data_IF_295212935491
#
_entry.id   IF_295212935491
#
_cell.length_a   1.000
_cell.length_b   1.000
_cell.length_c   1.000
_cell.angle_alpha   90.00
_cell.angle_beta   90.00
_cell.angle_gamma   90.00
#
_symmetry.space_group_name_H-M   'P 1'
#
loop_
_entity.id
_entity.type
_entity.pdbx_description
1 polymer ?
#
# COMPACT_ATOMS: atom_id res chain seq x y z
N UNK A 1 25.17 15.91 65.11
CA UNK A 1 25.18 14.85 63.46
C UNK A 1 24.04 15.38 62.43
N UNK A 2 24.93 15.97 61.59
CA UNK A 2 24.03 16.46 60.32
C UNK A 2 25.50 16.12 59.47
N UNK A 3 24.79 16.12 58.31
CA UNK A 3 25.53 16.22 56.37
C UNK A 3 24.41 15.71 55.76
N UNK A 4 23.72 17.10 55.04
CA UNK A 4 24.18 18.04 54.28
C UNK A 4 24.58 17.69 52.41
N UNK A 5 23.77 18.65 51.92
CA UNK A 5 24.12 19.01 50.64
C UNK A 5 24.00 18.26 49.05
N UNK A 6 23.94 18.45 48.08
CA UNK A 6 23.93 19.06 47.06
C UNK A 6 23.40 20.22 46.05
N UNK A 7 23.46 21.12 46.48
CA UNK A 7 23.14 22.58 45.81
C UNK A 7 23.85 22.60 44.22
N UNK A 8 23.11 23.01 43.05
CA UNK A 8 23.49 23.15 41.95
C UNK A 8 23.18 24.94 41.53
N UNK A 9 23.99 25.69 41.59
CA UNK A 9 23.86 27.28 41.40
C UNK A 9 25.27 27.50 40.48
N UNK A 10 25.16 28.20 39.50
CA UNK A 10 26.47 29.27 39.32
C UNK A 10 27.42 28.24 38.43
N UNK A 11 27.36 28.68 37.13
CA UNK A 11 28.09 30.15 36.76
C UNK A 11 27.27 30.87 35.26
N UNK A 12 27.02 31.44 35.50
CA UNK A 12 26.90 32.93 34.78
C UNK A 12 27.56 34.43 34.62
N UNK A 13 28.20 34.33 33.50
CA UNK A 13 28.56 35.66 32.87
C UNK A 13 30.11 36.02 32.60
N UNK A 14 30.52 37.00 31.81
CA UNK A 14 30.03 37.67 30.39
C UNK A 14 31.24 37.81 29.61
N UNK A 15 30.40 38.63 28.12
CA UNK A 15 31.23 38.55 26.69
C UNK A 15 32.36 39.87 26.84
N UNK A 16 32.78 39.79 25.29
CA UNK A 16 33.13 40.65 24.60
C UNK A 16 33.75 40.46 23.37
N UNK A 17 34.03 40.65 22.45
CA UNK A 17 33.62 40.73 20.82
C UNK A 17 34.44 40.26 19.88
N UNK A 18 34.42 40.57 18.11
CA UNK A 18 34.88 40.43 17.13
C UNK A 18 36.26 40.66 17.38
N UNK A 19 37.29 39.95 16.49
CA UNK A 19 38.27 40.15 16.01
C UNK A 19 38.59 39.37 14.84
N UNK A 20 38.44 39.23 13.68
CA UNK A 20 38.93 38.51 12.14
C UNK A 20 39.51 39.59 11.60
N UNK A 21 40.69 39.31 11.36
CA UNK A 21 41.93 40.13 10.53
C UNK A 21 42.73 38.54 10.48
N UNK A 22 42.57 38.77 9.11
CA UNK A 22 43.69 38.22 7.71
C UNK A 22 44.97 37.32 8.42
N UNK A 23 45.39 36.43 7.58
CA UNK A 23 46.13 36.13 6.70
C UNK A 23 47.03 34.91 7.53
N UNK A 24 48.24 34.18 6.48
CA UNK A 24 48.29 33.61 5.00
C UNK A 24 48.28 32.42 5.36
N UNK A 25 48.15 31.89 3.67
CA UNK A 25 49.10 30.85 2.90
C UNK A 25 50.20 30.28 3.68
N UNK A 26 50.69 29.02 3.18
CA UNK A 26 51.92 28.28 3.42
C UNK A 26 51.62 26.81 3.13
N UNK A 27 51.98 26.64 1.66
CA UNK A 27 52.10 24.97 0.91
C UNK A 27 53.40 24.46 1.44
N UNK A 28 53.34 23.12 1.88
CA UNK A 28 54.77 22.13 1.71
C UNK A 28 54.74 21.31 0.18
N UNK A 29 55.15 21.86 -0.46
CA UNK A 29 55.52 20.66 -1.72
C UNK A 29 56.10 18.99 -0.85
N UNK A 30 55.65 18.00 -1.21
CA UNK A 30 56.40 16.99 -1.18
C UNK A 30 56.66 15.81 -2.36
N UNK A 31 57.52 16.35 -3.23
CA UNK A 31 58.02 15.19 -4.59
C UNK A 31 58.69 14.20 -3.41
N UNK A 32 58.49 13.11 -3.70
CA UNK A 32 59.23 12.07 -3.04
C UNK A 32 59.02 10.53 -4.11
N UNK A 33 59.92 10.31 -5.45
CA UNK A 33 60.33 9.14 -5.81
C UNK A 33 59.33 7.75 -5.99
N UNK A 34 59.48 7.51 -7.13
CA UNK A 34 59.20 5.69 -7.17
C UNK A 34 59.88 5.09 -6.77
N UNK A 35 60.17 3.81 -6.66
CA UNK A 35 60.62 2.83 -7.73
C UNK A 35 60.08 1.70 -8.75
N UNK A 36 60.19 1.38 -9.83
CA UNK A 36 60.90 0.80 -10.59
C UNK A 36 60.06 -1.14 -10.42
N UNK A 37 59.16 -1.35 -10.82
CA UNK A 37 58.95 -2.62 -11.01
C UNK A 37 59.70 -3.75 -12.37
N UNK A 38 60.29 -4.39 -11.99
CA UNK A 38 60.93 -5.38 -13.21
C UNK A 38 59.56 -6.03 -14.18
N UNK A 39 59.59 -5.34 -15.15
CA UNK A 39 58.84 -6.50 -15.98
C UNK A 39 59.74 -7.88 -16.79
N UNK A 40 59.49 -8.81 -16.36
CA UNK A 40 60.25 -10.42 -16.78
C UNK A 40 59.61 -10.39 -18.19
N UNK A 41 60.88 -10.77 -19.19
CA UNK A 41 60.51 -11.27 -20.05
C UNK A 41 60.47 -12.82 -19.92
N UNK A 42 58.73 -12.95 -20.81
CA UNK A 42 59.11 -14.55 -20.86
C UNK A 42 59.03 -14.61 -22.63
N UNK A 43 60.03 -15.53 -23.15
CA UNK A 43 60.49 -16.43 -24.10
C UNK A 43 59.45 -16.36 -24.79
N UNK A 44 60.11 -16.04 -26.50
CA UNK A 44 58.99 -16.39 -27.97
C UNK A 44 59.79 -18.09 -28.11
N UNK A 45 58.33 -18.69 -28.17
CA UNK A 45 58.72 -19.54 -29.62
C UNK A 45 57.37 -19.99 -29.82
N UNK A 46 56.93 -20.27 -31.77
CA UNK A 46 56.02 -19.93 -32.39
C UNK A 46 55.63 -21.88 -32.57
N UNK A 47 54.51 -22.47 -32.61
CA UNK A 47 54.38 -23.40 -33.39
C UNK A 47 53.18 -23.24 -34.61
N UNK A 48 52.82 -23.79 -35.55
CA UNK A 48 51.53 -23.42 -36.56
C UNK A 48 50.49 -24.61 -36.34
N UNK A 49 50.01 -24.01 -36.92
CA UNK A 49 48.53 -25.04 -37.26
C UNK A 49 47.46 -24.21 -37.66
N UNK A 50 47.82 -24.00 -38.95
CA UNK A 50 46.51 -23.61 -40.38
C UNK A 50 45.13 -24.79 -39.74
N UNK A 51 44.08 -23.95 -39.61
CA UNK A 51 42.89 -25.26 -39.89
C UNK A 51 42.01 -23.96 -41.01
N UNK A 52 42.54 -24.27 -42.03
CA UNK A 52 41.32 -23.86 -43.22
C UNK A 52 40.10 -24.22 -42.52
N UNK A 53 38.95 -23.29 -42.59
CA UNK A 53 37.33 -23.51 -42.78
C UNK A 53 37.04 -22.54 -43.81
N UNK A 54 36.99 -22.94 -44.80
CA UNK A 54 35.98 -22.93 -46.61
C UNK A 54 34.21 -22.64 -45.83
N UNK A 55 34.17 -21.69 -45.55
CA UNK A 55 32.67 -21.44 -45.32
C UNK A 55 32.35 -20.13 -46.67
N UNK A 56 31.91 -20.52 -47.34
CA UNK A 56 31.16 -20.06 -49.05
C UNK A 56 29.94 -19.37 -48.22
N UNK A 57 30.37 -18.05 -48.11
CA UNK A 57 29.13 -17.11 -47.93
C UNK A 57 28.45 -16.99 -49.63
N UNK A 58 27.13 -17.55 -49.51
CA UNK A 58 26.11 -17.35 -50.43
C UNK A 58 25.33 -16.30 -51.06
N UNK A 59 25.41 -15.05 -51.86
CA UNK A 59 24.99 -14.02 -51.62
C UNK A 59 23.10 -14.47 -52.00
N UNK A 60 23.24 -13.54 -51.71
CA UNK A 60 21.01 -13.41 -51.24
C UNK A 60 20.96 -12.11 -52.13
N UNK A 61 20.03 -12.13 -53.26
CA UNK A 61 19.79 -10.09 -53.52
C UNK A 61 19.35 -9.50 -52.54
N UNK A 62 19.53 -8.32 -52.95
CA UNK A 62 19.16 -7.08 -52.34
C UNK A 62 17.82 -6.71 -52.32
N UNK A 63 16.56 -6.90 -51.62
CA UNK A 63 15.37 -6.16 -51.80
C UNK A 63 15.91 -4.45 -50.93
N UNK A 64 15.46 -4.00 -51.97
CA UNK A 64 15.52 -2.19 -52.29
C UNK A 64 14.00 -1.48 -51.28
N UNK A 65 14.38 -1.84 -49.77
CA UNK A 65 13.34 -1.11 -49.20
C UNK A 65 14.06 0.39 -48.59
N UNK A 66 14.08 1.56 -49.34
CA UNK A 66 14.50 2.69 -49.11
C UNK A 66 13.87 3.42 -47.50
N UNK A 67 14.28 2.65 -46.40
CA UNK A 67 13.50 3.04 -45.12
C UNK A 67 13.97 4.64 -44.51
N UNK A 68 12.93 5.55 -44.95
CA UNK A 68 12.58 6.62 -44.35
C UNK A 68 12.93 7.32 -42.93
N UNK A 69 13.78 7.77 -42.44
CA UNK A 69 14.69 7.93 -41.07
C UNK A 69 13.41 9.05 -40.54
N UNK A 70 12.36 9.06 -40.39
CA UNK A 70 11.33 9.79 -39.59
C UNK A 70 10.56 8.80 -38.63
N UNK A 71 10.86 8.19 -37.56
CA UNK A 71 9.73 7.53 -36.43
C UNK A 71 10.65 7.27 -35.30
N UNK A 72 11.12 7.64 -34.99
CA UNK A 72 11.85 7.14 -33.66
C UNK A 72 11.90 8.41 -32.45
N UNK A 73 10.96 9.31 -32.38
CA UNK A 73 10.57 10.12 -31.38
C UNK A 73 9.17 10.60 -31.05
N UNK A 74 8.58 9.26 -30.78
CA UNK A 74 7.31 9.72 -30.36
C UNK A 74 7.33 8.69 -28.49
N UNK A 75 8.52 8.77 -28.25
CA UNK A 75 8.29 7.71 -27.16
C UNK A 75 8.77 8.85 -25.97
N UNK A 76 7.34 9.23 -25.36
CA UNK A 76 7.19 9.96 -23.70
C UNK A 76 6.12 10.60 -24.17
N UNK A 77 4.97 9.73 -24.80
CA UNK A 77 3.51 10.78 -24.03
C UNK A 77 3.76 10.56 -22.69
N UNK A 78 3.69 11.17 -21.70
CA UNK A 78 3.59 10.91 -20.24
C UNK A 78 2.08 10.91 -19.64
N UNK A 79 1.16 11.05 -20.75
CA UNK A 79 0.16 10.55 -20.47
C UNK A 79 -0.51 9.57 -20.23
N UNK A 80 -0.03 8.62 -20.78
CA UNK A 80 -0.26 7.47 -20.98
C UNK A 80 0.37 6.05 -19.83
N UNK A 81 0.84 6.51 -18.35
CA UNK A 81 0.90 6.05 -17.26
C UNK A 81 0.00 5.63 -16.39
N UNK A 82 -0.37 4.48 -16.38
CA UNK A 82 -1.83 3.76 -15.72
C UNK A 82 -1.68 4.42 -14.47
N UNK A 83 -2.79 5.17 -14.05
CA UNK A 83 -3.00 6.01 -12.36
C UNK A 83 -2.21 4.51 -11.66
N UNK A 84 -1.10 5.12 -10.49
CA UNK A 84 -0.48 4.51 -9.99
C UNK A 84 -1.75 3.92 -8.41
N UNK A 85 -1.85 2.72 -8.91
CA UNK A 85 -2.60 1.59 -7.42
C UNK A 85 -1.83 2.67 -6.19
N UNK A 86 -3.14 2.59 -5.78
CA UNK A 86 -2.67 3.84 -3.90
C UNK A 86 -1.46 2.64 -3.73
N UNK A 87 -0.39 3.56 -3.56
CA UNK A 87 0.61 2.66 -2.56
C UNK A 87 0.51 2.28 -1.00
N UNK A 88 0.66 1.69 -0.56
CA UNK A 88 0.21 1.28 1.09
C UNK A 88 0.26 2.08 2.13
N UNK A 89 0.99 3.63 1.96
CA UNK A 89 1.35 4.53 3.28
C UNK A 89 -0.46 5.31 2.92
N UNK A 90 -0.98 5.08 1.93
CA UNK A 90 -2.29 5.90 1.46
C UNK A 90 -3.48 4.63 2.32
N UNK A 91 -3.02 3.92 2.48
CA UNK A 91 -4.15 2.40 3.24
C UNK A 91 -3.63 3.52 4.94
N UNK A 92 -2.66 3.49 5.61
CA UNK A 92 -2.45 4.27 6.93
C UNK A 92 -2.88 5.38 7.06
N UNK A 93 -2.87 6.20 6.43
CA UNK A 93 -3.47 7.25 6.09
C UNK A 93 -4.91 7.55 5.82
N UNK A 94 -5.43 6.60 5.15
CA UNK A 94 -6.87 6.41 4.64
C UNK A 94 -7.65 6.21 6.68
N UNK A 95 -6.91 5.43 7.12
CA UNK A 95 -7.10 4.96 8.59
C UNK A 95 -7.38 6.31 9.24
N UNK A 96 -6.14 7.04 9.48
CA UNK A 96 -5.62 7.83 10.22
C UNK A 96 -6.78 8.64 9.99
N UNK A 97 -7.33 9.24 8.37
CA UNK A 97 -8.35 10.31 8.54
C UNK A 97 -9.99 9.79 8.89
N UNK A 98 -9.66 8.72 8.79
CA UNK A 98 -11.49 8.50 9.18
C UNK A 98 -11.42 7.78 10.27
N UNK A 99 -10.30 7.57 10.99
CA UNK A 99 -10.14 8.19 12.60
C UNK A 99 -10.48 9.31 13.12
N UNK A 100 -9.50 10.33 12.44
CA UNK A 100 -9.67 12.01 12.75
C UNK A 100 -11.00 12.73 12.56
N UNK A 101 -12.09 11.69 11.36
CA UNK A 101 -13.14 11.78 11.30
C UNK A 101 -14.09 11.58 11.77
N UNK A 102 -13.93 10.19 12.72
CA UNK A 102 -15.43 9.93 13.53
C UNK A 102 -14.35 10.31 15.25
N UNK A 103 -13.44 10.74 15.23
CA UNK A 103 -13.05 11.41 16.64
C UNK A 103 -13.93 12.87 16.33
N UNK A 104 -14.16 13.09 15.59
CA UNK A 104 -14.61 14.95 15.42
C UNK A 104 -16.00 14.96 14.94
N UNK A 105 -16.51 13.11 15.25
CA UNK A 105 -18.10 13.55 14.58
C UNK A 105 -18.88 14.04 15.71
N UNK A 106 -19.89 14.82 15.37
CA UNK A 106 -21.10 15.74 15.82
C UNK A 106 -21.94 14.98 17.34
N UNK A 107 -22.24 13.38 17.08
CA UNK A 107 -22.63 12.25 17.68
C UNK A 107 -21.69 11.88 18.46
N UNK A 108 -21.92 11.96 19.91
CA UNK A 108 -20.82 11.11 20.46
C UNK A 108 -20.91 9.45 20.83
N UNK A 109 -21.45 8.95 20.55
CA UNK A 109 -21.78 7.44 20.44
C UNK A 109 -21.74 7.05 19.44
N UNK A 110 -21.60 7.74 18.19
CA UNK A 110 -21.21 7.24 17.05
C UNK A 110 -19.89 7.40 17.09
N UNK A 111 -19.21 8.53 17.55
CA UNK A 111 -17.30 8.79 17.86
C UNK A 111 -17.13 8.19 18.30
N UNK A 112 -17.39 7.79 19.61
CA UNK A 112 -16.62 6.76 20.51
C UNK A 112 -16.87 4.91 19.92
N UNK A 113 -17.94 4.33 19.35
CA UNK A 113 -18.45 3.31 18.61
C UNK A 113 -17.48 3.14 17.49
N UNK A 114 -17.02 4.03 16.35
CA UNK A 114 -16.40 4.09 15.47
C UNK A 114 -15.04 4.21 15.49
N UNK A 115 -14.56 5.18 16.51
CA UNK A 115 -13.30 5.21 16.79
C UNK A 115 -12.60 3.27 17.30
N UNK A 116 -13.71 2.44 18.20
CA UNK A 116 -13.41 1.86 18.72
C UNK A 116 -13.29 0.84 17.89
N UNK A 117 -13.91 0.55 17.10
CA UNK A 117 -13.78 -0.44 15.81
C UNK A 117 -12.62 -0.28 15.05
N UNK A 118 -12.65 1.38 14.52
CA UNK A 118 -11.31 1.45 14.10
C UNK A 118 -9.77 1.18 14.76
N UNK A 119 -10.09 1.50 15.63
CA UNK A 119 -8.60 1.20 16.91
C UNK A 119 -8.15 -0.79 17.20
N UNK A 120 -9.73 -1.35 16.80
CA UNK A 120 -9.45 -2.83 16.83
C UNK A 120 -8.85 -3.10 15.78
N UNK A 121 -9.70 -2.84 14.69
CA UNK A 121 -9.06 -2.95 12.90
C UNK A 121 -7.18 -2.34 13.02
N UNK A 122 -6.90 -1.45 13.53
CA UNK A 122 -5.45 -1.27 13.52
C UNK A 122 -4.76 -1.81 14.38
N UNK A 123 -4.70 -2.93 15.56
CA UNK A 123 -4.51 -3.45 16.51
C UNK A 123 -4.38 -4.64 15.72
N UNK A 124 -4.98 -5.12 15.00
CA UNK A 124 -5.43 -6.54 14.30
C UNK A 124 -4.48 -6.61 13.27
N UNK A 125 -3.84 -5.25 12.73
CA UNK A 125 -3.26 -4.86 11.53
C UNK A 125 -1.45 -5.44 12.03
N UNK A 126 -0.67 -5.68 10.63
CA UNK A 126 0.59 -5.61 10.87
C UNK A 126 1.34 -3.67 10.79
N UNK A 127 1.49 -3.22 12.55
CA UNK A 127 1.14 -2.24 12.45
C UNK A 127 2.94 -1.94 11.88
N UNK A 128 3.97 -2.83 11.98
CA UNK A 128 5.27 -2.62 11.64
C UNK A 128 5.19 -2.18 10.22
N UNK A 129 4.43 -3.16 9.26
CA UNK A 129 4.51 -2.85 8.09
C UNK A 129 4.11 -1.98 7.32
N UNK A 130 2.74 -0.86 7.90
CA UNK A 130 2.40 0.18 7.44
C UNK A 130 3.40 1.01 8.09
N UNK A 131 3.65 1.42 8.93
CA UNK A 131 4.62 2.19 9.77
C UNK A 131 5.63 2.50 8.42
N UNK A 132 6.19 1.39 8.56
CA UNK A 132 7.49 1.28 7.62
C UNK A 132 7.27 2.13 6.17
N UNK A 133 6.27 1.43 5.45
CA UNK A 133 5.71 1.82 4.41
C UNK A 133 5.66 3.61 4.51
N UNK A 134 5.23 3.71 5.48
CA UNK A 134 4.76 5.78 5.20
C UNK A 134 6.54 6.20 5.44
N UNK A 135 7.49 5.48 6.74
CA UNK A 135 8.50 6.04 7.01
C UNK A 135 9.85 5.89 5.19
N UNK A 136 9.38 4.81 4.84
CA UNK A 136 10.13 4.79 3.67
C UNK A 136 9.82 5.31 2.47
N UNK A 137 8.37 6.02 2.75
CA UNK A 137 7.52 6.78 1.42
C UNK A 137 8.57 8.23 1.93
N UNK A 138 9.83 8.63 0.75
CA UNK A 138 10.38 9.71 0.49
C UNK A 138 10.07 10.91 0.17
N UNK A 139 8.29 11.15 -0.09
CA UNK A 139 7.57 12.34 0.37
C UNK A 139 7.25 12.61 1.80
N UNK A 140 6.60 11.47 2.36
CA UNK A 140 5.84 11.40 3.75
C UNK A 140 7.08 11.36 4.75
N UNK A 141 7.85 10.53 5.01
CA UNK A 141 8.49 10.06 5.88
C UNK A 141 7.99 10.15 7.78
N UNK A 142 8.75 10.32 7.98
CA UNK A 142 7.69 10.98 9.67
C UNK A 142 7.02 11.73 9.88
N UNK A 143 6.97 12.92 8.84
CA UNK A 143 6.40 14.15 9.41
C UNK A 143 5.14 14.16 9.32
N UNK A 144 4.12 12.82 8.89
CA UNK A 144 3.00 12.67 9.34
C UNK A 144 2.51 12.43 10.97
N UNK A 145 3.87 11.95 11.42
CA UNK A 145 3.53 11.47 12.84
C UNK A 145 3.46 12.48 13.72
N UNK A 146 2.36 12.45 14.62
CA UNK A 146 2.13 13.58 15.49
C UNK A 146 3.24 13.53 16.46
N UNK A 147 3.18 14.94 17.57
CA UNK A 147 4.76 15.06 18.63
C UNK A 147 4.34 13.92 19.63
N UNK A 148 3.35 12.91 19.51
CA UNK A 148 2.95 11.99 20.80
C UNK A 148 3.33 11.01 20.17
N UNK A 149 3.72 10.49 18.76
CA UNK A 149 3.81 9.31 18.43
C UNK A 149 4.74 8.62 19.24
N UNK A 150 5.83 9.54 19.76
CA UNK A 150 7.28 8.77 20.29
C UNK A 150 7.81 7.84 19.53
N UNK A 151 7.95 8.18 18.03
CA UNK A 151 8.60 7.40 17.19
C UNK A 151 9.79 8.19 17.27
N UNK A 152 10.70 7.45 17.65
CA UNK A 152 12.17 7.97 17.47
C UNK A 152 12.78 7.31 16.19
N UNK A 153 14.22 8.05 16.11
CA UNK A 153 14.83 7.18 14.83
C UNK A 153 15.19 5.74 15.45
N UNK A 154 15.54 5.57 16.58
CA UNK A 154 15.81 4.50 17.22
C UNK A 154 14.95 3.32 17.32
N UNK A 155 13.42 3.71 17.59
CA UNK A 155 12.68 2.90 17.53
C UNK A 155 11.97 2.21 16.09
N UNK A 156 12.24 2.88 15.01
CA UNK A 156 12.09 2.94 13.49
C UNK A 156 12.74 2.18 12.98
N UNK A 157 14.33 2.36 13.42
CA UNK A 157 15.51 1.47 13.01
C UNK A 157 14.84 -0.13 14.06
N UNK A 158 14.72 -0.23 14.86
CA UNK A 158 14.52 -1.59 15.38
C UNK A 158 13.10 -2.39 14.90
N UNK A 159 12.00 -1.89 14.65
CA UNK A 159 11.38 -1.93 13.65
C UNK A 159 11.53 -2.22 12.43
N UNK A 160 11.97 -1.66 11.46
CA UNK A 160 12.65 -2.22 10.79
C UNK A 160 13.44 -3.26 10.60
N UNK A 161 14.52 -3.39 11.35
CA UNK A 161 15.23 -4.71 11.21
C UNK A 161 14.19 -5.97 11.54
N UNK A 162 13.75 -5.66 12.37
CA UNK A 162 12.77 -6.92 12.95
C UNK A 162 11.73 -6.94 11.33
N UNK A 163 11.57 -5.85 10.62
CA UNK A 163 10.65 -6.44 9.71
C UNK A 163 11.40 -7.42 8.57
N UNK A 164 12.56 -6.55 8.59
CA UNK A 164 13.58 -6.62 7.59
C UNK A 164 14.22 -8.42 7.42
N UNK A 165 14.40 -8.76 9.03
CA UNK A 165 14.45 -10.20 9.53
C UNK A 165 13.97 -10.87 9.21
N UNK A 166 12.15 -10.61 9.26
CA UNK A 166 11.23 -11.70 8.94
C UNK A 166 10.89 -11.34 7.56
N UNK A 167 11.08 -10.59 6.53
CA UNK A 167 10.97 -10.73 4.95
C UNK A 167 12.06 -11.94 4.33
N UNK A 168 13.46 -11.52 5.09
CA UNK A 168 14.44 -11.94 4.78
C UNK A 168 14.90 -13.22 5.29
N UNK A 169 14.10 -13.98 6.61
CA UNK A 169 14.27 -15.47 7.36
C UNK A 169 13.93 -16.50 6.31
N UNK A 170 14.48 -16.33 4.95
CA UNK A 170 14.47 -17.81 4.59
C UNK A 170 15.35 -18.98 4.65
N UNK A 171 14.78 -19.79 4.92
CA UNK A 171 15.72 -20.70 5.60
C UNK A 171 16.71 -21.36 4.63
N UNK A 172 17.73 -21.93 4.54
CA UNK A 172 18.52 -21.97 3.94
C UNK A 172 18.50 -23.17 2.81
N UNK A 173 18.42 -23.27 1.09
CA UNK A 173 18.17 -24.18 0.22
C UNK A 173 18.03 -25.36 0.71
N UNK A 174 19.21 -25.77 1.94
CA UNK A 174 19.63 -26.88 1.83
C UNK A 174 20.05 -27.36 3.31
N UNK A 175 20.50 -28.39 3.76
CA UNK A 175 21.51 -28.53 4.96
C UNK A 175 22.93 -28.21 4.72
N UNK A 176 23.14 -27.48 5.50
CA UNK A 176 24.50 -26.54 5.47
C UNK A 176 25.23 -27.04 6.79
N UNK A 177 26.96 -27.52 6.53
CA UNK A 177 27.98 -27.34 6.87
C UNK A 177 27.96 -26.13 8.25
N UNK A 178 28.45 -27.21 9.41
CA UNK A 178 28.53 -25.66 10.48
C UNK A 178 28.80 -24.50 10.12
N UNK A 179 30.38 -24.76 9.15
CA UNK A 179 30.91 -23.98 8.69
C UNK A 179 29.89 -22.91 7.71
N UNK A 180 29.05 -23.42 6.37
CA UNK A 180 28.64 -22.66 6.01
C UNK A 180 27.39 -21.85 6.43
N UNK A 181 27.17 -23.15 7.64
CA UNK A 181 25.85 -21.74 8.58
C UNK A 181 26.39 -20.92 9.12
N UNK A 182 27.61 -20.79 9.53
CA UNK A 182 28.19 -19.62 10.34
C UNK A 182 28.55 -18.51 9.27
N UNK A 183 28.85 -18.69 8.55
CA UNK A 183 29.18 -17.67 6.57
C UNK A 183 27.60 -17.10 6.62
N UNK A 184 26.54 -18.38 6.35
CA UNK A 184 25.53 -17.24 6.14
C UNK A 184 24.90 -16.99 7.19
N UNK A 185 25.26 -16.86 8.40
CA UNK A 185 24.46 -15.95 9.58
C UNK A 185 25.24 -14.70 9.64
N UNK A 186 26.75 -14.71 9.66
CA UNK A 186 27.79 -13.73 9.39
C UNK A 186 26.95 -12.61 8.19
N UNK A 187 27.36 -13.19 6.60
CA UNK A 187 26.17 -12.59 5.56
C UNK A 187 25.09 -11.41 6.10
N UNK A 188 24.09 -12.32 6.85
CA UNK A 188 22.53 -12.28 6.91
C UNK A 188 22.87 -11.22 8.31
N UNK A 189 23.86 -11.16 9.32
CA UNK A 189 24.53 -10.01 10.10
C UNK A 189 24.98 -8.57 9.42
N UNK A 190 25.72 -8.81 8.42
CA UNK A 190 26.55 -7.99 7.50
C UNK A 190 25.35 -6.97 7.12
N UNK A 191 24.32 -7.79 6.35
CA UNK A 191 23.12 -7.36 5.47
C UNK A 191 22.29 -6.39 6.57
N UNK A 192 22.33 -6.94 7.56
CA UNK A 192 21.58 -6.10 8.79
C UNK A 192 21.93 -4.60 9.21
N UNK A 193 23.48 -5.47 9.61
CA UNK A 193 23.77 -4.06 9.91
C UNK A 193 24.01 -2.57 8.79
N UNK A 194 24.13 -3.23 7.09
CA UNK A 194 24.10 -2.20 6.01
C UNK A 194 22.89 -1.22 6.02
N UNK A 195 21.92 -2.27 6.11
CA UNK A 195 20.70 -1.51 6.37
C UNK A 195 20.04 -0.72 7.24
N UNK A 196 20.73 -1.39 8.64
CA UNK A 196 20.15 -0.43 10.06
C UNK A 196 20.67 1.04 8.92
N UNK A 197 22.54 0.52 8.71
CA UNK A 197 23.33 1.65 8.87
C UNK A 197 22.75 2.99 7.71
N UNK A 198 22.35 2.37 6.78
CA UNK A 198 21.53 3.19 5.62
C UNK A 198 20.36 3.87 5.93
N UNK A 199 19.59 2.97 6.70
CA UNK A 199 18.25 3.64 7.00
C UNK A 199 18.60 4.76 8.13
N UNK A 200 19.71 5.15 8.69
CA UNK A 200 19.87 6.34 9.71
C UNK A 200 20.18 6.99 9.23
N UNK A 201 21.46 7.32 8.07
CA UNK A 201 21.56 7.98 6.62
C UNK A 201 20.82 8.58 6.40
N UNK A 202 19.37 7.60 5.40
CA UNK A 202 17.95 8.24 5.17
C UNK A 202 17.43 8.78 5.96
N UNK A 203 17.63 8.31 6.80
CA UNK A 203 16.53 9.08 8.43
C UNK A 203 17.23 10.76 8.98
N UNK A 204 18.26 10.97 8.87
CA UNK A 204 19.10 12.09 8.98
C UNK A 204 19.31 12.79 7.89
N UNK A 205 18.93 12.29 6.59
CA UNK A 205 18.61 13.06 5.42
C UNK A 205 20.78 13.56 5.28
N UNK A 206 21.60 12.40 5.19
CA UNK A 206 22.57 12.59 4.80
C UNK A 206 23.21 12.12 3.81
N UNK A 207 24.46 12.22 3.03
CA UNK A 207 24.99 11.10 2.17
C UNK A 207 23.97 11.94 1.01
N UNK A 208 23.85 10.60 0.14
CA UNK A 208 22.52 10.49 -0.96
C UNK A 208 21.31 11.19 -0.57
N UNK A 209 20.46 11.11 0.47
CA UNK A 209 20.10 12.21 0.62
C UNK A 209 19.91 13.11 0.82
N UNK A 210 21.20 14.03 1.14
CA UNK A 210 21.23 15.46 1.52
C UNK A 210 20.70 16.54 0.29
N UNK A 211 20.08 16.04 -0.75
CA UNK A 211 19.99 17.11 -1.75
C UNK A 211 18.74 16.43 -2.01
N UNK A 212 18.36 15.20 -1.91
CA UNK A 212 17.02 15.05 -2.05
C UNK A 212 15.49 15.56 -1.48
N UNK A 213 15.88 16.43 -0.52
CA UNK A 213 14.87 17.52 -0.01
C UNK A 213 14.47 18.60 -1.28
N UNK A 214 15.55 19.29 -1.87
CA UNK A 214 15.50 20.42 -3.17
C UNK A 214 15.31 19.44 -4.25
N UNK A 215 15.20 18.06 -4.60
CA UNK A 215 14.67 17.56 -5.54
C UNK A 215 13.34 16.98 -5.80
N UNK A 216 12.85 16.90 -4.15
CA UNK A 216 11.50 15.86 -4.02
C UNK A 216 10.82 16.16 -4.74
N UNK A 217 10.43 17.56 -4.96
CA UNK A 217 9.15 18.28 -5.66
C UNK A 217 9.34 18.25 -6.99
N UNK A 218 10.69 17.72 -7.58
CA UNK A 218 10.69 17.81 -9.14
C UNK A 218 10.32 16.43 -9.59
N UNK A 219 10.57 15.44 -8.52
CA UNK A 219 10.53 13.78 -8.70
C UNK A 219 9.09 13.79 -8.65
N UNK A 220 8.75 14.06 -7.69
CA UNK A 220 6.75 14.32 -7.22
C UNK A 220 6.23 14.94 -8.54
N UNK A 221 6.78 15.61 -9.35
CA UNK A 221 6.21 16.06 -10.61
C UNK A 221 6.45 14.99 -11.75
N UNK A 222 7.44 15.03 -12.21
CA UNK A 222 8.02 13.89 -13.14
C UNK A 222 6.84 12.36 -12.97
N UNK A 223 6.96 11.24 -11.63
CA UNK A 223 7.09 10.06 -11.57
C UNK A 223 5.72 10.49 -10.77
N UNK A 224 4.78 11.40 -10.44
CA UNK A 224 3.41 11.54 -9.69
C UNK A 224 4.12 11.10 -8.14
N UNK A 225 3.26 10.68 -7.27
CA UNK A 225 3.01 10.34 -6.18
C UNK A 225 3.21 8.59 -5.89
N UNK A 226 4.42 8.14 -6.87
CA UNK A 226 4.67 6.72 -6.78
C UNK A 226 5.83 6.98 -5.93
N UNK A 227 6.79 6.68 -5.23
CA UNK A 227 7.76 6.80 -4.27
C UNK A 227 8.79 5.38 -5.24
N UNK A 228 8.19 4.27 -5.46
CA UNK A 228 9.34 3.12 -6.26
C UNK A 228 10.20 3.83 -6.68
N UNK A 229 9.85 4.80 -7.79
CA UNK A 229 11.43 5.33 -8.72
C UNK A 229 12.21 6.18 -8.11
N UNK A 230 12.02 6.44 -6.72
CA UNK A 230 13.31 7.30 -6.09
C UNK A 230 13.97 5.90 -5.68
N UNK A 231 13.54 4.67 -5.13
CA UNK A 231 14.26 3.82 -4.45
C UNK A 231 15.22 2.68 -5.72
N UNK A 232 14.62 2.95 -6.77
CA UNK A 232 15.49 2.50 -8.41
C UNK A 232 16.36 3.37 -8.36
N UNK A 233 16.12 4.58 -8.48
CA UNK A 233 17.50 5.50 -8.81
C UNK A 233 18.50 5.07 -7.48
N UNK A 234 18.09 4.90 -6.27
CA UNK A 234 19.05 4.68 -5.38
C UNK A 234 19.52 3.27 -5.22
N UNK A 235 19.50 2.07 -6.18
CA UNK A 235 20.11 0.71 -6.22
C UNK A 235 21.55 1.11 -6.67
N UNK A 236 21.73 2.21 -7.47
CA UNK A 236 23.05 2.27 -8.05
C UNK A 236 23.81 2.59 -7.10
N UNK A 237 23.44 3.03 -6.07
CA UNK A 237 24.78 3.54 -4.37
C UNK A 237 24.92 2.47 -3.56
N UNK A 238 26.43 1.83 -3.61
CA UNK A 238 26.09 0.51 -2.91
C UNK A 238 26.15 0.42 -1.66
N UNK A 239 26.15 1.70 -0.94
CA UNK A 239 26.29 1.78 0.92
C UNK A 239 24.39 2.14 1.26
N UNK A 240 23.71 2.08 0.21
CA UNK A 240 22.09 2.43 0.34
C UNK A 240 21.07 1.42 -0.49
N UNK A 241 22.04 0.18 -1.57
CA UNK A 241 21.35 -0.59 -2.14
C UNK A 241 20.22 -1.71 -1.51
N UNK A 242 20.92 -2.16 -0.41
CA UNK A 242 20.31 -3.46 0.34
C UNK A 242 18.52 -2.91 1.13
N UNK A 243 18.84 -1.57 1.68
CA UNK A 243 18.05 -0.87 2.13
C UNK A 243 16.71 -0.67 1.05
N UNK A 244 17.65 0.17 -0.19
CA UNK A 244 16.67 0.64 -1.34
C UNK A 244 15.73 -0.46 -1.96
N UNK A 245 16.84 -2.22 -2.18
CA UNK A 245 15.94 -3.29 -2.56
C UNK A 245 14.74 -3.37 -1.56
N UNK A 246 14.62 -3.70 -0.16
CA UNK A 246 13.75 -3.57 1.22
C UNK A 246 13.33 -2.90 1.10
N UNK A 247 12.83 -1.29 0.45
CA UNK A 247 12.21 -0.29 0.54
C UNK A 247 10.97 -0.53 -1.24
N UNK A 248 11.77 -0.81 -1.82
CA UNK A 248 11.04 -1.41 -3.06
C UNK A 248 10.35 -2.46 -2.91
N UNK A 249 10.80 -3.47 -2.37
CA UNK A 249 9.64 -4.74 -2.21
C UNK A 249 8.70 -4.48 -1.37
N UNK A 250 8.57 -3.49 -0.16
CA UNK A 250 7.67 -3.53 0.89
C UNK A 250 6.67 -2.28 0.23
N UNK A 251 7.19 -1.55 -0.86
CA UNK A 251 6.35 -0.72 -1.10
C UNK A 251 5.66 -0.86 -2.73
N UNK A 252 5.63 -2.05 -3.08
CA UNK A 252 5.29 -3.03 -4.24
C UNK A 252 4.76 -3.88 -3.61
N UNK A 253 4.50 -4.65 -2.11
CA UNK A 253 3.39 -4.83 -1.71
C UNK A 253 2.13 -3.99 -1.93
N UNK A 254 0.81 -4.83 -2.60
CA UNK A 254 -0.48 -4.18 -2.57
C UNK A 254 -1.25 -5.08 -1.37
N UNK A 255 -1.79 -3.91 -0.44
CA UNK A 255 -2.30 -4.25 0.20
C UNK A 255 -4.33 -4.53 0.29
N UNK A 256 -4.77 -4.03 -1.15
CA UNK A 256 -5.49 -4.65 -1.39
C UNK A 256 -5.50 -6.03 -1.73
N UNK A 257 -6.30 -6.55 -0.54
CA UNK A 257 -6.90 -7.89 -0.68
C UNK A 257 -7.64 -8.00 -1.80
N UNK A 258 -8.37 -6.85 -2.37
CA UNK A 258 -9.16 -6.86 -3.42
C UNK A 258 -8.13 -6.68 -4.99
N UNK A 259 -7.06 -6.58 -4.80
CA UNK A 259 -6.63 -6.41 -6.11
C UNK A 259 -6.05 -7.53 -6.65
N UNK A 260 -6.08 -8.74 -5.99
CA UNK A 260 -6.03 -9.93 -7.09
C UNK A 260 -7.66 -10.31 -7.22
N UNK A 261 -9.05 -9.98 -7.04
CA UNK A 261 -10.11 -10.46 -6.70
C UNK A 261 -10.61 -10.49 -8.47
N UNK A 262 -9.98 -9.96 -9.11
CA UNK A 262 -9.99 -9.89 -10.81
C UNK A 262 -9.59 -11.28 -11.18
N UNK A 263 -8.27 -11.49 -10.70
CA UNK A 263 -7.43 -12.86 -10.94
C UNK A 263 -8.83 -13.84 -10.68
N UNK A 264 -8.88 -13.83 -9.49
CA UNK A 264 -9.91 -15.01 -8.48
C UNK A 264 -10.87 -14.91 -9.39
N UNK A 265 -12.03 -13.86 -10.06
CA UNK A 265 -13.04 -14.08 -10.51
C UNK A 265 -12.79 -14.95 -11.61
N UNK A 266 -11.65 -14.93 -12.53
CA UNK A 266 -11.24 -15.36 -13.74
C UNK A 266 -11.10 -16.85 -13.40
N UNK A 267 -10.71 -16.79 -12.17
CA UNK A 267 -10.33 -18.26 -11.42
C UNK A 267 -11.48 -19.10 -11.09
N UNK A 268 -12.69 -18.29 -10.46
CA UNK A 268 -13.69 -18.91 -10.45
C UNK A 268 -14.31 -19.84 -11.44
N UNK A 269 -14.88 -19.09 -12.64
CA UNK A 269 -15.29 -19.67 -14.10
C UNK A 269 -14.28 -20.39 -14.15
N UNK A 270 -12.99 -20.45 -14.43
CA UNK A 270 -12.01 -21.77 -14.73
C UNK A 270 -11.93 -22.76 -13.51
N UNK A 271 -12.75 -22.75 -12.36
CA UNK A 271 -12.45 -23.86 -11.21
C UNK A 271 -14.20 -24.59 -10.95
N UNK A 272 -15.11 -23.64 -10.92
CA UNK A 272 -16.30 -23.66 -10.78
C UNK A 272 -17.09 -24.81 -11.90
N UNK A 273 -17.10 -24.01 -12.98
CA UNK A 273 -17.53 -24.45 -13.89
C UNK A 273 -17.33 -26.08 -14.69
N UNK A 274 -17.75 -26.76 -14.83
CA UNK A 274 -17.99 -28.20 -15.06
C UNK A 274 -17.27 -28.29 -16.32
N UNK A 275 -17.80 -28.06 -17.41
CA UNK A 275 -17.24 -27.65 -18.64
C UNK A 275 -16.00 -26.94 -19.10
N UNK A 276 -15.52 -25.99 -18.08
CA UNK A 276 -14.55 -25.08 -18.11
C UNK A 276 -13.40 -25.50 -17.21
N UNK A 277 -13.32 -26.19 -16.17
CA UNK A 277 -12.82 -27.09 -15.00
C UNK A 277 -11.71 -27.79 -15.94
N UNK A 278 -9.99 -26.42 -15.37
CA UNK A 278 -8.92 -27.25 -15.65
C UNK A 278 -8.08 -27.50 -14.24
N UNK A 279 -7.24 -28.05 -14.75
CA UNK A 279 -6.56 -28.83 -13.02
C UNK A 279 -5.52 -27.12 -12.61
N UNK A 280 -5.25 -27.67 -11.10
CA UNK A 280 -4.64 -26.29 -10.91
C UNK A 280 -3.26 -25.84 -11.29
N UNK A 281 -2.28 -26.91 -11.46
CA UNK A 281 -1.26 -26.51 -12.09
C UNK A 281 -1.46 -25.73 -14.10
N UNK A 282 -2.75 -26.46 -14.61
CA UNK A 282 -2.46 -25.78 -15.62
C UNK A 282 -3.08 -24.23 -15.41
N UNK A 283 -4.24 -24.26 -14.57
CA UNK A 283 -5.13 -22.77 -14.23
C UNK A 283 -3.58 -21.79 -13.62
N UNK A 284 -2.64 -22.32 -13.11
CA UNK A 284 -1.29 -21.57 -12.69
C UNK A 284 -1.02 -21.15 -13.37
N UNK A 285 -0.60 -21.82 -14.58
CA UNK A 285 0.13 -21.68 -15.69
C UNK A 285 -0.28 -20.62 -16.91
N UNK A 286 -1.49 -20.50 -16.83
CA UNK A 286 -2.69 -20.31 -18.04
C UNK A 286 -2.55 -18.43 -17.23
N UNK A 287 -2.17 -18.84 -15.79
CA UNK A 287 -2.40 -17.08 -15.02
C UNK A 287 -1.08 -16.60 -15.43
N UNK A 288 -0.05 -16.98 -15.05
CA UNK A 288 1.25 -16.85 -15.44
C UNK A 288 1.24 -16.35 -16.66
N UNK A 289 1.07 -16.92 -18.01
CA UNK A 289 1.23 -16.62 -19.23
C UNK A 289 0.44 -15.04 -18.97
N UNK A 290 -1.40 -15.40 -18.80
CA UNK A 290 -2.29 -14.20 -19.13
C UNK A 290 -1.76 -12.78 -18.32
N UNK A 291 -1.14 -12.78 -16.98
CA UNK A 291 -0.28 -11.68 -16.08
C UNK A 291 0.80 -11.27 -17.30
N UNK A 292 1.67 -11.83 -17.66
CA UNK A 292 2.68 -11.58 -18.43
C UNK A 292 2.94 -10.99 -19.52
N UNK A 293 1.13 -11.85 -20.99
CA UNK A 293 0.78 -10.81 -21.70
C UNK A 293 0.68 -10.03 -21.49
N UNK A 294 -0.42 -9.63 -20.50
CA UNK A 294 -0.93 -8.09 -19.81
C UNK A 294 0.28 -7.04 -19.93
N UNK A 295 0.98 -7.34 -18.68
CA UNK A 295 2.42 -6.75 -18.40
C UNK A 295 2.82 -6.29 -20.00
N UNK A 296 3.00 -7.33 -20.87
CA UNK A 296 4.10 -6.61 -22.40
C UNK A 296 3.08 -6.18 -23.25
N UNK A 297 1.88 -6.16 -22.96
CA UNK A 297 0.38 -5.01 -23.96
C UNK A 297 0.70 -4.10 -23.22
N UNK A 298 0.61 -3.79 -21.79
CA UNK A 298 0.75 -2.25 -21.41
C UNK A 298 2.00 -2.15 -21.51
N UNK A 299 3.14 -2.40 -21.64
CA UNK A 299 4.59 -1.73 -21.37
C UNK A 299 4.72 -1.41 -23.01
N UNK A 300 4.01 -2.54 -24.20
CA UNK A 300 3.74 -1.84 -25.54
C UNK A 300 2.75 -1.02 -25.94
N UNK A 301 2.57 -0.09 -24.82
CA UNK A 301 1.10 1.07 -24.79
C UNK A 301 -0.21 -0.16 -25.86
N UNK A 302 -0.39 -1.32 -26.20
CA UNK A 302 -1.69 -1.61 -27.21
C UNK A 302 -2.79 -1.86 -26.04
N UNK A 303 -2.52 -1.97 -24.78
CA UNK A 303 -3.40 -1.89 -23.85
C UNK A 303 -3.69 -0.48 -23.08
N UNK A 304 -4.69 0.06 -23.73
CA UNK A 304 -5.25 1.18 -22.79
C UNK A 304 -5.34 1.03 -21.23
N UNK A 305 -4.77 1.91 -20.44
CA UNK A 305 -4.90 2.27 -18.96
C UNK A 305 -6.45 2.02 -18.91
N UNK A 306 -6.85 1.26 -18.36
CA UNK A 306 -8.90 1.10 -17.47
C UNK A 306 -8.62 2.29 -16.83
N UNK A 307 -9.10 3.17 -17.58
CA UNK A 307 -9.79 4.44 -17.00
C UNK A 307 -10.21 4.17 -15.72
N UNK A 308 -10.85 4.66 -14.75
CA UNK A 308 -11.50 4.47 -13.18
C UNK A 308 -12.97 4.41 -14.01
N UNK A 309 -13.48 3.59 -13.09
CA UNK A 309 -14.71 3.11 -13.41
C UNK A 309 -15.72 4.58 -12.51
N UNK A 310 -16.29 5.35 -13.92
CA UNK A 310 -17.18 5.51 -13.08
C UNK A 310 -18.62 5.22 -12.78
N UNK A 311 -18.50 4.88 -11.70
CA UNK A 311 -19.46 4.18 -12.07
C UNK A 311 -21.16 4.63 -12.05
N UNK A 312 -21.17 6.23 -11.49
CA UNK A 312 -21.93 6.80 -11.42
C UNK A 312 -21.32 8.19 -12.29
N UNK A 313 -22.46 8.88 -13.19
CA UNK A 313 -22.32 10.25 -13.55
C UNK A 313 -22.06 10.78 -12.17
N UNK A 314 -21.21 11.91 -12.70
CA UNK A 314 -20.31 13.37 -11.53
C UNK A 314 -22.50 13.33 -11.19
N UNK A 315 -23.05 14.04 -12.31
CA UNK A 315 -24.81 14.31 -11.57
C UNK A 315 -25.46 13.21 -11.13
N UNK A 316 -25.17 12.14 -10.99
CA UNK A 316 -25.83 11.18 -10.29
C UNK A 316 -25.55 11.27 -8.90
N UNK A 317 -23.74 11.28 -8.98
CA UNK A 317 -23.26 11.40 -7.81
C UNK A 317 -24.04 12.72 -6.51
N UNK A 318 -24.05 13.68 -7.18
CA UNK A 318 -24.88 14.49 -6.79
C UNK A 318 -25.99 14.40 -6.37
N UNK A 319 -27.07 13.71 -6.82
CA UNK A 319 -28.53 13.21 -6.75
C UNK A 319 -28.30 12.20 -5.81
N UNK A 320 -27.13 11.39 -5.28
CA UNK A 320 -27.13 10.34 -4.33
C UNK A 320 -26.86 10.86 -3.06
N UNK A 321 -25.89 11.95 -3.27
CA UNK A 321 -25.59 12.90 -2.13
C UNK A 321 -26.83 13.62 -1.43
N UNK A 322 -27.54 13.61 -2.51
CA UNK A 322 -28.54 14.96 -2.10
C UNK A 322 -29.66 14.04 -1.84
N UNK A 323 -29.94 12.54 -1.32
CA UNK A 323 -30.69 11.95 -0.88
C UNK A 323 -30.75 12.21 0.56
N UNK A 324 -31.60 12.63 1.10
CA UNK A 324 -32.31 13.65 2.06
C UNK A 324 -31.65 12.61 3.63
N UNK A 325 -30.88 13.04 3.87
CA UNK A 325 -29.90 12.88 4.85
C UNK A 325 -31.18 12.69 5.91
N UNK A 326 -30.89 11.59 6.93
CA UNK A 326 -31.74 10.99 7.70
C UNK A 326 -31.57 11.98 8.89
N UNK A 327 -31.00 13.47 9.05
CA UNK A 327 -31.36 14.42 9.55
C UNK A 327 -32.31 15.31 9.13
N UNK A 328 -32.84 15.30 7.51
CA UNK A 328 -34.08 16.52 7.06
C UNK A 328 -35.19 15.75 7.03
N UNK A 329 -35.66 14.44 7.55
CA UNK A 329 -37.07 14.42 8.98
C UNK A 329 -37.05 14.62 9.43
N UNK A 330 -36.24 15.42 10.43
CA UNK A 330 -36.09 15.40 11.85
C UNK A 330 -36.09 17.03 12.17
N UNK A 331 -35.95 17.98 11.50
CA UNK A 331 -35.92 19.16 11.77
C UNK A 331 -37.52 19.85 11.42
N UNK A 332 -38.42 19.15 10.49
CA UNK A 332 -39.61 19.13 9.67
C UNK A 332 -40.68 18.92 10.90
N UNK A 333 -40.57 18.44 11.90
CA UNK A 333 -41.51 18.02 12.83
C UNK A 333 -41.69 18.71 14.21
N UNK A 334 -41.07 20.06 14.16
CA UNK A 334 -41.16 21.19 15.16
C UNK A 334 -42.29 22.11 15.17
N UNK A 335 -42.99 22.27 13.98
CA UNK A 335 -43.69 23.44 13.51
C UNK A 335 -45.35 23.78 13.44
N UNK A 336 -45.20 22.20 12.99
CA UNK A 336 -47.23 21.74 12.98
C UNK A 336 -47.88 22.00 14.45
N UNK A 337 -48.30 23.03 14.68
CA UNK A 337 -48.88 23.37 16.33
C UNK A 337 -50.57 23.35 15.70
N UNK A 338 -51.46 22.98 14.53
CA UNK A 338 -52.39 23.34 14.25
C UNK A 338 -53.25 22.20 13.93
N UNK A 339 -54.62 22.13 15.15
CA UNK A 339 -55.61 21.74 15.12
C UNK A 339 -56.81 20.63 13.71
N UNK A 340 -56.67 19.23 14.60
CA UNK A 340 -58.10 18.53 14.30
C UNK A 340 -58.22 18.34 12.56
N UNK A 341 -57.64 16.84 12.35
CA UNK A 341 -57.74 15.83 11.61
C UNK A 341 -57.46 14.67 11.52
N UNK A 342 -58.04 13.83 11.97
CA UNK A 342 -57.59 12.21 12.65
C UNK A 342 -56.94 11.71 11.07
N UNK A 343 -55.72 11.80 10.38
CA UNK A 343 -54.66 11.00 10.39
C UNK A 343 -53.28 11.12 10.45
N UNK A 344 -53.07 10.80 11.70
CA UNK A 344 -51.68 10.10 11.98
C UNK A 344 -50.73 9.35 11.02
N UNK A 345 -50.27 9.98 10.45
CA UNK A 345 -49.52 8.86 9.23
C UNK A 345 -48.33 8.63 10.38
N UNK A 346 -48.33 7.59 11.19
CA UNK A 346 -47.18 7.30 12.16
C UNK A 346 -45.77 7.22 11.88
N UNK A 347 -45.19 7.83 12.25
CA UNK A 347 -44.17 8.28 11.83
C UNK A 347 -42.74 7.36 11.97
N UNK A 348 -42.43 6.76 10.63
CA UNK A 348 -41.88 5.37 10.67
C UNK A 348 -40.75 5.28 10.98
N UNK A 349 -40.07 6.52 11.78
CA UNK A 349 -39.12 6.67 12.74
C UNK A 349 -39.00 6.33 14.63
N UNK A 350 -38.24 5.69 14.86
CA UNK A 350 -38.32 4.83 15.93
C UNK A 350 -37.86 5.70 17.00
N UNK A 351 -38.73 6.87 17.30
CA UNK A 351 -37.88 7.96 18.16
C UNK A 351 -37.79 7.72 19.52
N UNK A 352 -37.78 6.35 20.12
CA UNK A 352 -37.37 5.95 21.53
C UNK A 352 -36.51 4.75 21.51
N UNK A 353 -35.92 4.89 22.36
CA UNK A 353 -34.84 3.94 22.75
C UNK A 353 -35.46 2.57 23.42
N UNK A 354 -36.85 2.44 23.95
CA UNK A 354 -37.49 1.38 24.14
C UNK A 354 -38.54 0.94 22.87
N UNK A 355 -38.63 1.78 22.42
CA UNK A 355 -39.45 1.46 20.64
C UNK A 355 -38.07 0.54 20.11
N UNK A 356 -36.80 1.42 19.74
CA UNK A 356 -35.86 0.36 18.66
C UNK A 356 -35.17 -0.49 19.27
N UNK A 357 -35.18 -0.93 20.57
CA UNK A 357 -34.64 -2.49 21.37
C UNK A 357 -36.11 -3.46 20.86
N UNK A 358 -37.71 -2.76 21.02
CA UNK A 358 -38.38 -3.77 21.05
C UNK A 358 -38.33 -4.27 19.54
N UNK A 359 -38.01 -3.22 18.25
CA UNK A 359 -37.90 -4.00 16.77
C UNK A 359 -36.86 -4.59 16.53
N UNK A 360 -36.04 -4.15 17.42
CA UNK A 360 -34.52 -5.01 16.83
C UNK A 360 -34.44 -6.52 17.78
N UNK A 361 -35.14 -6.38 18.72
CA UNK A 361 -35.68 -7.82 19.76
C UNK A 361 -36.52 -8.25 18.73
N UNK A 362 -37.15 -8.12 17.86
CA UNK A 362 -38.51 -8.53 16.82
C UNK A 362 -37.58 -8.98 15.44
N UNK A 363 -36.65 -8.19 14.81
CA UNK A 363 -35.56 -8.42 14.09
C UNK A 363 -34.26 -9.95 14.48
N UNK A 364 -33.97 -9.74 15.99
CA UNK A 364 -33.47 -10.81 16.08
C UNK A 364 -34.29 -12.39 16.05
N UNK A 365 -35.06 -11.89 16.54
CA UNK A 365 -36.17 -13.39 16.42
C UNK A 365 -36.53 -13.56 15.15
N UNK A 366 -36.89 -13.04 14.44
CA UNK A 366 -37.24 -13.08 13.04
C UNK A 366 -36.08 -13.78 12.18
N UNK A 367 -34.79 -13.00 12.77
CA UNK A 367 -33.79 -13.70 11.95
C UNK A 367 -33.43 -15.05 12.24
N UNK A 368 -33.70 -15.47 13.98
CA UNK A 368 -33.50 -16.74 14.46
C UNK A 368 -34.41 -17.74 13.85
N UNK A 369 -35.46 -17.16 13.48
CA UNK A 369 -36.95 -17.92 12.76
C UNK A 369 -36.44 -18.85 11.56
N UNK A 370 -35.97 -17.45 10.59
CA UNK A 370 -34.99 -17.70 9.64
C UNK A 370 -34.16 -18.92 9.32
N UNK A 371 -33.38 -19.07 10.31
CA UNK A 371 -32.53 -19.60 10.40
C UNK A 371 -32.83 -21.05 10.89
N UNK A 372 -33.71 -21.53 11.07
CA UNK A 372 -34.13 -22.40 12.12
C UNK A 372 -35.25 -23.30 10.68
N UNK A 373 -36.02 -22.27 10.28
CA UNK A 373 -36.62 -22.57 8.71
C UNK A 373 -35.94 -23.30 7.67
N UNK A 374 -34.55 -22.24 7.54
CA UNK A 374 -33.54 -23.65 6.66
C UNK A 374 -33.04 -24.32 7.09
N UNK A 375 -32.75 -25.10 8.58
CA UNK A 375 -32.00 -25.99 8.90
C UNK A 375 -33.01 -26.88 8.72
N UNK A 376 -34.56 -27.19 9.18
CA UNK A 376 -35.50 -27.89 9.19
C UNK A 376 -35.66 -28.29 6.83
N UNK A 377 -35.73 -27.17 6.23
CA UNK A 377 -35.46 -27.19 5.31
C UNK A 377 -34.29 -28.18 4.38
N UNK A 378 -32.90 -28.04 4.97
CA UNK A 378 -31.85 -28.91 4.81
C UNK A 378 -32.39 -30.14 5.75
N UNK A 379 -32.98 -30.67 6.46
CA UNK A 379 -33.07 -31.65 6.96
C UNK A 379 -34.36 -32.23 6.29
N UNK A 380 -35.24 -31.53 5.79
CA UNK A 380 -36.17 -32.32 5.08
C UNK A 380 -35.90 -32.92 3.83
N UNK A 381 -34.51 -32.08 3.21
CA UNK A 381 -33.86 -32.65 1.74
C UNK A 381 -32.91 -33.79 2.46
N UNK A 382 -32.66 -34.03 3.62
CA UNK A 382 -31.56 -35.02 3.87
C UNK A 382 -32.45 -36.16 3.86
N UNK A 383 -33.89 -36.38 4.34
CA UNK A 383 -34.74 -37.05 4.51
C UNK A 383 -35.29 -37.76 3.30
N UNK A 384 -35.35 -36.77 2.22
CA UNK A 384 -36.18 -37.05 1.11
C UNK A 384 -35.27 -37.81 -0.15
N UNK A 385 -33.68 -37.28 0.32
CA UNK A 385 -32.41 -37.92 -0.42
C UNK A 385 -32.45 -39.74 -0.17
N UNK A 386 -33.35 -39.89 -1.06
CA UNK A 386 -33.32 -41.61 -1.95
C UNK A 386 -31.72 -42.10 -0.99
N UNK A 387 -32.53 -43.13 -0.13
CA UNK A 387 -31.27 -44.29 0.25
C UNK A 387 -30.64 -44.80 -1.42
N UNK A 388 -29.65 -44.59 -1.09
CA UNK A 388 -28.46 -45.35 -1.61
C UNK A 388 -27.18 -46.18 -0.84
N UNK A 389 -27.57 -47.49 -0.94
CA UNK A 389 -27.01 -48.37 0.18
C UNK A 389 -25.61 -48.56 0.37
N UNK A 390 -25.01 -49.10 1.08
CA UNK A 390 -23.76 -49.44 1.64
C UNK A 390 -22.33 -48.59 1.33
N UNK A 391 -21.99 -48.63 2.63
CA UNK A 391 -20.54 -49.84 2.97
C UNK A 391 -20.03 -49.61 4.55
N UNK A 392 -19.93 -50.14 5.34
CA UNK A 392 -18.96 -50.06 6.66
C UNK A 392 -18.00 -49.74 6.74
N UNK A 393 -17.87 -49.01 7.49
CA UNK A 393 -16.66 -48.53 8.07
C UNK A 393 -16.12 -48.79 9.65
N UNK A 394 -15.75 -49.53 10.83
CA UNK A 394 -16.24 -49.46 11.94
C UNK A 394 -14.55 -48.91 12.50
N UNK A 395 -14.01 -47.60 12.96
CA UNK A 395 -12.84 -47.14 13.65
C UNK A 395 -14.05 -46.64 14.24
N UNK A 396 -14.02 -46.73 15.85
CA UNK A 396 -13.95 -46.43 17.14
C UNK A 396 -12.73 -46.14 17.20
N UNK A 397 -12.02 -44.54 18.04
CA UNK A 397 -11.22 -44.45 18.05
C UNK A 397 -11.12 -43.09 19.58
N UNK A 398 -10.22 -43.34 20.91
CA UNK A 398 -11.27 -42.81 21.77
C UNK A 398 -10.11 -41.99 22.16
N UNK A 399 -10.62 -40.52 22.70
CA UNK A 399 -10.15 -39.94 23.71
C UNK A 399 -9.13 -39.23 23.21
N UNK A 400 -9.82 -37.41 23.37
CA UNK A 400 -9.05 -36.23 22.88
C UNK A 400 -9.12 -35.95 24.66
N UNK A 401 -7.73 -35.99 25.64
CA UNK A 401 -7.76 -35.44 27.22
C UNK A 401 -7.78 -33.65 26.42
N UNK A 402 -8.05 -32.39 26.96
CA UNK A 402 -7.68 -31.33 27.17
C UNK A 402 -6.33 -31.22 28.15
N UNK A 403 -5.12 -31.17 27.47
CA UNK A 403 -4.06 -30.77 27.55
C UNK A 403 -3.90 -29.42 28.08
N UNK A 404 -4.50 -28.70 29.47
CA UNK A 404 -4.28 -27.24 29.42
C UNK A 404 -3.15 -26.84 29.72
N UNK A 405 -2.48 -26.86 28.70
CA UNK A 405 -0.99 -25.87 28.91
C UNK A 405 -0.93 -24.64 29.40
N UNK A 406 -0.26 -24.15 30.43
CA UNK A 406 -0.10 -23.52 31.59
C UNK A 406 1.04 -22.90 31.16
N UNK A 407 0.43 -21.81 29.98
CA UNK A 407 1.05 -20.72 29.96
C UNK A 407 2.18 -19.87 30.97
N UNK A 408 3.51 -19.89 30.98
CA UNK A 408 4.04 -19.20 31.94
C UNK A 408 3.68 -17.47 32.08
N UNK A 409 3.34 -16.96 33.14
CA UNK A 409 2.98 -15.75 32.55
C UNK A 409 4.16 -14.43 32.06
N UNK A 410 3.91 -14.16 30.68
CA UNK A 410 4.48 -13.43 29.70
C UNK A 410 5.47 -12.41 30.61
N UNK A 411 6.38 -11.94 30.80
CA UNK A 411 7.53 -11.14 31.41
C UNK A 411 6.89 -9.84 30.52
N UNK A 412 6.93 -9.05 31.59
CA UNK A 412 5.90 -7.48 31.87
C UNK A 412 6.98 -6.69 30.64
N UNK A 413 6.55 -6.71 29.62
CA UNK A 413 7.09 -5.99 28.36
C UNK A 413 7.24 -4.77 28.48
N UNK A 414 7.91 -4.19 29.15
CA UNK A 414 8.98 -2.71 28.96
C UNK A 414 8.93 -2.08 28.17
N UNK A 415 8.85 -1.20 26.96
CA UNK A 415 9.30 -0.71 26.07
C UNK A 415 8.77 -1.03 24.88
N UNK A 416 7.79 -1.67 24.33
CA UNK A 416 7.45 -2.40 23.24
C UNK A 416 6.75 -1.09 22.50
N UNK A 417 7.33 -0.05 22.02
CA UNK A 417 6.38 0.65 21.10
C UNK A 417 5.50 0.35 20.32
N UNK A 418 5.34 -0.85 19.73
CA UNK A 418 4.34 -1.39 19.06
C UNK A 418 3.53 -2.67 19.92
N UNK A 419 2.21 -2.79 20.51
CA UNK A 419 1.26 -1.99 19.32
C UNK A 419 1.44 -0.82 19.69
N UNK A 420 0.78 0.30 18.84
CA UNK A 420 0.44 1.80 19.02
C UNK A 420 -0.95 2.05 18.89
N UNK A 421 -1.69 2.71 19.44
CA UNK A 421 -3.00 3.19 18.52
C UNK A 421 -3.02 4.18 17.87
N UNK A 422 -4.02 4.42 16.94
CA UNK A 422 -3.77 5.91 15.85
C UNK A 422 -3.89 6.88 17.12
N UNK A 423 -4.44 7.38 17.78
CA UNK A 423 -4.67 8.04 19.28
C UNK A 423 -2.92 8.62 19.24
N UNK A 424 -2.17 7.87 19.02
CA UNK A 424 -1.00 8.31 19.74
C UNK A 424 -0.15 8.47 18.83
N UNK A 425 -0.28 7.95 17.29
CA UNK A 425 0.39 7.53 16.26
C UNK A 425 -0.09 9.19 15.68
N UNK A 426 -0.74 9.74 15.35
CA UNK A 426 -1.54 10.77 14.78
C UNK A 426 -2.20 11.84 15.70
N UNK A 427 -1.54 11.54 17.14
CA UNK A 427 -2.14 12.34 18.40
C UNK A 427 -1.22 13.50 18.60
N UNK A 428 -1.74 14.76 19.15
CA UNK A 428 -1.48 15.96 19.54
C UNK A 428 -0.87 17.09 18.08
N UNK A 429 0.20 17.73 18.04
CA UNK A 429 0.05 18.90 17.15
C UNK A 429 0.56 18.26 15.74
N UNK A 430 -0.06 17.68 14.79
CA UNK A 430 0.65 17.48 13.90
C UNK A 430 1.63 18.52 13.39
N UNK A 431 2.46 18.49 12.53
CA UNK A 431 2.78 19.80 12.24
C UNK A 431 2.22 20.17 10.51
N UNK A 432 1.39 21.04 10.60
CA UNK A 432 0.45 21.21 9.80
C UNK A 432 1.62 21.03 8.25
N UNK A 433 1.70 20.98 7.17
CA UNK A 433 1.63 20.66 6.29
C UNK A 433 2.01 22.04 5.91
N UNK A 434 2.93 23.42 4.88
CA UNK A 434 2.97 24.20 4.58
C UNK A 434 1.75 24.41 4.14
N UNK A 435 0.84 25.49 4.04
CA UNK A 435 -0.61 25.63 3.76
C UNK A 435 -0.24 25.04 1.99
N UNK A 436 -0.49 23.98 2.08
CA UNK A 436 -0.99 23.85 0.47
C UNK A 436 -2.01 24.89 -0.03
N UNK A 437 -1.31 26.11 -0.76
CA UNK A 437 -1.76 27.25 -1.13
C UNK A 437 -3.45 26.86 -1.58
N UNK A 438 -3.67 27.83 -0.74
CA UNK A 438 -5.68 28.22 -1.23
C UNK A 438 -5.77 27.58 -2.33
N UNK A 439 -6.21 26.56 -2.68
CA UNK A 439 -7.12 26.02 -3.84
C UNK A 439 -7.59 27.40 -4.26
N UNK A 440 -7.17 28.07 -5.71
CA UNK A 440 -7.67 29.44 -5.85
C UNK A 440 -9.53 29.22 -5.79
N UNK A 441 -9.97 29.80 -4.45
CA UNK A 441 -11.32 30.18 -4.33
C UNK A 441 -11.45 30.96 -6.01
N UNK A 442 -12.08 30.20 -6.95
CA UNK A 442 -12.81 30.53 -7.73
C UNK A 442 -13.38 31.34 -7.79
N UNK A 443 -13.55 32.73 -8.27
CA UNK A 443 -14.09 34.25 -8.27
C UNK A 443 -16.34 33.55 -8.61
N UNK A 444 -16.48 33.44 -8.20
CA UNK A 444 -18.07 33.69 -8.48
C UNK A 444 -18.29 33.89 -10.47
N UNK A 445 -17.57 34.42 -10.49
CA UNK A 445 -17.72 35.21 -11.81
C UNK A 445 -16.25 33.98 -12.86
N UNK A 446 -15.64 33.38 -12.03
CA UNK A 446 -14.82 32.01 -13.06
C UNK A 446 -15.69 30.58 -12.65
N UNK A 447 -16.29 30.76 -11.85
CA UNK A 447 -16.97 29.48 -11.63
C UNK A 447 -18.40 29.78 -12.78
N UNK A 448 -18.80 31.41 -13.20
CA UNK A 448 -19.90 31.42 -13.70
C UNK A 448 -19.36 31.40 -15.49
N UNK A 449 -18.19 31.46 -15.83
CA UNK A 449 -17.92 31.73 -16.94
C UNK A 449 -17.16 30.08 -16.86
N UNK A 450 -16.80 29.43 -16.69
CA UNK A 450 -17.01 27.74 -16.38
C UNK A 450 -18.58 26.83 -16.91
N UNK A 451 -19.26 27.26 -15.97
CA UNK A 451 -20.51 26.75 -16.49
C UNK A 451 -21.19 27.52 -18.01
N UNK A 452 -20.88 28.34 -18.56
CA UNK A 452 -20.89 29.43 -19.24
C UNK A 452 -20.31 28.42 -20.36
N UNK A 453 -19.21 28.39 -20.26
CA UNK A 453 -18.12 27.60 -21.42
C UNK A 453 -18.90 25.75 -21.34
N UNK A 454 -19.28 25.41 -20.03
CA UNK A 454 -19.59 23.62 -20.35
C UNK A 454 -20.93 24.31 -21.21
N UNK A 455 -21.60 25.12 -21.19
CA UNK A 455 -23.40 25.35 -21.55
C UNK A 455 -22.98 25.48 -23.40
N UNK A 456 -21.76 25.68 -23.54
CA UNK A 456 -21.71 26.16 -25.17
C UNK A 456 -20.10 25.57 -25.75
N UNK A 457 -19.66 24.84 -25.18
CA UNK A 457 -19.01 22.98 -25.69
C UNK A 457 -20.32 22.58 -26.08
N UNK A 458 -20.91 22.44 -27.34
CA UNK A 458 -21.64 21.99 -28.46
C UNK A 458 -21.05 20.39 -28.89
N UNK A 459 -19.81 20.01 -27.55
CA UNK A 459 -19.67 18.57 -27.70
C UNK A 459 -20.94 18.05 -26.86
N UNK A 460 -21.87 17.06 -28.04
CA UNK A 460 -22.57 16.77 -27.65
C UNK A 460 -22.38 14.98 -27.06
N UNK A 461 -22.71 15.15 -25.33
CA UNK A 461 -21.91 13.47 -25.14
C UNK A 461 -22.48 12.58 -25.90
N UNK A 462 -21.05 11.88 -26.14
CA UNK A 462 -20.65 11.01 -26.91
C UNK A 462 -21.49 9.80 -26.29
N UNK A 463 -22.96 9.78 -26.93
CA UNK A 463 -24.03 8.44 -26.12
C UNK A 463 -23.24 6.98 -26.90
N UNK A 464 -22.34 6.51 -25.97
CA UNK A 464 -21.55 5.42 -26.09
C UNK A 464 -22.21 4.36 -26.39
N UNK A 465 -22.70 3.63 -27.43
CA UNK A 465 -23.29 2.38 -27.94
C UNK A 465 -23.49 1.89 -26.42
N UNK A 466 -24.82 1.65 -26.49
CA UNK A 466 -25.63 0.75 -25.99
C UNK A 466 -26.05 -0.50 -26.70
N UNK A 467 -24.43 -1.22 -26.77
CA UNK A 467 -24.11 -2.42 -27.29
C UNK A 467 -25.25 -3.82 -26.28
N UNK A 468 -26.02 -4.34 -27.28
CA UNK A 468 -27.25 -4.88 -26.42
C UNK A 468 -26.34 -6.01 -26.86
N UNK A 469 -26.75 -7.04 -25.17
CA UNK A 469 -27.00 -8.00 -25.61
C UNK A 469 -28.22 -8.61 -25.49
N UNK A 470 -28.90 -8.55 -26.50
CA UNK A 470 -30.27 -9.23 -27.74
C UNK A 470 -29.82 -10.64 -27.17
N UNK A 471 -30.14 -11.33 -26.40
CA UNK A 471 -30.48 -12.76 -26.89
C UNK A 471 -31.57 -12.98 -26.54
N UNK A 472 -32.37 -12.51 -28.08
CA UNK A 472 -33.60 -13.03 -27.80
C UNK A 472 -33.03 -14.74 -28.63
N UNK A 473 -33.65 -16.04 -28.04
CA UNK A 473 -33.42 -17.15 -28.68
C UNK A 473 -35.31 -17.49 -28.81
N UNK A 474 -35.46 -16.95 -30.48
CA UNK A 474 -36.66 -17.57 -30.67
C UNK A 474 -35.80 -19.16 -31.58
N UNK A 475 -36.23 -20.35 -30.43
CA UNK A 475 -35.96 -21.47 -31.31
C UNK A 475 -37.17 -22.37 -31.93
N UNK A 476 -37.83 -22.17 -33.15
CA UNK A 476 -38.96 -23.07 -33.57
C UNK A 476 -38.27 -24.45 -32.90
N UNK A 477 -39.27 -25.62 -32.73
CA UNK A 477 -39.55 -27.10 -32.92
C UNK A 477 -40.83 -27.25 -32.14
#
# INVERSE_FOLDING_TARGET
MGLDDFDLQFLRRPGHPSLFEDAPEDIPHHSCNEPHEDAMDIDGSPRPGAIDIDSKCDELPGDGRESDPKGSQAWLDPECIPPPMPCDDQVLLGFAGVYLHFKRHAIPAVATGMVKRIEKHWAAMDQHFFILCMVLNPYERVSRFGDQAGASVFTLSAILLELYQRVKSRPPPGPLTPEQQAEFDNEKQNKEAEVGQAFLKYMSTTGVFADFDHHCKAFEKMHGNNPVPVWEVMLNHADIRELADFAILILGISMNQGGNERDFSDWKIKRTRLRNRSSFEKTGKMSKVGASIRAQNVAAGLVKPREERKNHDESCVADLIAVPQYADPLENEEDSDDEAGEHRVSSRLVNSGTAWRKLYNTWVVAARVEELEAEELERAKRTTGELDDTTNDPRSGPGNSARTVLQPPAPERRGRWLPCPLSRLFGGKIPQPPERAPRKAFSREELLMQLLAAEHSDEEPYDGELEGSGDDYDEDE
#
